data_IF_590189169628
#
_entry.id   IF_590189169628
#
_cell.length_a   1.000
_cell.length_b   1.000
_cell.length_c   1.000
_cell.angle_alpha   90.00
_cell.angle_beta   90.00
_cell.angle_gamma   90.00
#
_symmetry.space_group_name_H-M   'P 1'
#
loop_
_entity.id
_entity.type
_entity.pdbx_description
1 polymer ?
#
# COMPACT_ATOMS: atom_id res chain seq x y z
N UNK A 1 89.28 -42.46 -53.62
CA UNK A 1 88.22 -41.86 -53.91
C UNK A 1 88.05 -40.23 -53.73
N UNK A 2 88.82 -39.09 -54.43
CA UNK A 2 89.18 -37.68 -54.40
C UNK A 2 87.61 -37.29 -54.80
N UNK A 3 86.93 -36.55 -53.76
CA UNK A 3 85.76 -35.76 -54.81
C UNK A 3 86.18 -34.62 -54.73
N UNK A 4 86.26 -33.91 -56.25
CA UNK A 4 86.84 -32.97 -56.92
C UNK A 4 86.23 -31.24 -55.94
N UNK A 5 87.30 -30.39 -56.08
CA UNK A 5 86.84 -29.59 -54.80
C UNK A 5 85.38 -28.54 -55.65
N UNK A 6 85.26 -28.70 -56.65
CA UNK A 6 83.86 -28.37 -57.10
C UNK A 6 82.17 -28.50 -57.02
N UNK A 7 82.38 -30.20 -56.72
CA UNK A 7 81.16 -30.77 -56.30
C UNK A 7 81.06 -30.36 -54.65
N UNK A 8 81.93 -30.35 -53.86
CA UNK A 8 81.84 -29.91 -52.40
C UNK A 8 81.19 -28.45 -52.43
N UNK A 9 81.25 -27.66 -53.47
CA UNK A 9 80.96 -26.11 -53.57
C UNK A 9 79.66 -25.89 -54.01
N UNK A 10 79.50 -27.16 -54.98
CA UNK A 10 78.13 -27.28 -55.29
C UNK A 10 77.02 -27.69 -54.66
N UNK A 11 77.14 -28.73 -53.44
CA UNK A 11 76.60 -29.06 -52.28
C UNK A 11 75.94 -28.20 -51.46
N UNK A 12 77.33 -27.48 -51.42
CA UNK A 12 77.02 -26.57 -50.30
C UNK A 12 76.34 -25.40 -50.52
N UNK A 13 76.18 -24.97 -52.15
CA UNK A 13 75.16 -24.10 -52.27
C UNK A 13 73.86 -24.64 -52.30
N UNK A 14 73.33 -25.83 -52.65
CA UNK A 14 72.23 -26.40 -52.82
C UNK A 14 71.63 -26.86 -51.55
N UNK A 15 72.56 -26.93 -50.15
CA UNK A 15 72.51 -27.01 -48.49
C UNK A 15 71.98 -25.48 -47.84
N UNK A 16 72.89 -24.77 -48.49
CA UNK A 16 72.68 -23.35 -48.23
C UNK A 16 71.27 -22.60 -48.94
N UNK A 17 70.32 -23.10 -50.18
CA UNK A 17 69.80 -22.60 -50.67
C UNK A 17 68.42 -23.45 -49.84
N UNK A 18 68.69 -24.89 -49.74
CA UNK A 18 67.64 -25.62 -48.77
C UNK A 18 67.27 -24.87 -47.66
N UNK A 19 68.00 -24.57 -46.93
CA UNK A 19 68.03 -24.03 -45.22
C UNK A 19 67.34 -22.58 -45.56
N UNK A 20 67.81 -22.03 -46.88
CA UNK A 20 67.18 -20.40 -46.86
C UNK A 20 65.69 -20.45 -46.80
N UNK A 21 65.16 -21.67 -47.82
CA UNK A 21 64.17 -22.05 -48.08
C UNK A 21 62.86 -22.39 -46.99
N UNK A 22 63.51 -23.56 -46.57
CA UNK A 22 63.34 -23.69 -45.16
C UNK A 22 62.85 -22.93 -43.71
N UNK A 23 63.86 -22.03 -43.60
CA UNK A 23 63.72 -20.78 -42.84
C UNK A 23 62.38 -19.55 -43.41
N UNK A 24 62.21 -19.61 -45.01
CA UNK A 24 61.34 -18.98 -45.25
C UNK A 24 59.89 -19.31 -44.93
N UNK A 25 60.02 -20.53 -45.04
CA UNK A 25 58.77 -21.14 -44.85
C UNK A 25 58.50 -21.51 -43.32
N UNK A 26 58.92 -21.80 -42.98
CA UNK A 26 59.28 -21.40 -40.86
C UNK A 26 58.53 -20.14 -40.51
N UNK A 27 59.37 -19.41 -41.46
CA UNK A 27 58.66 -17.81 -40.97
C UNK A 27 57.53 -17.48 -41.69
N UNK A 28 57.47 -18.27 -42.74
CA UNK A 28 55.70 -17.76 -42.98
C UNK A 28 54.57 -19.02 -42.53
N UNK A 29 54.84 -19.89 -41.81
CA UNK A 29 53.92 -21.00 -40.92
C UNK A 29 54.15 -20.62 -40.00
N UNK A 30 54.98 -19.64 -39.03
CA UNK A 30 55.02 -19.01 -37.63
C UNK A 30 53.90 -17.84 -37.72
N UNK A 31 53.94 -17.10 -39.06
CA UNK A 31 52.88 -15.45 -39.29
C UNK A 31 51.53 -16.16 -39.67
N UNK A 32 51.27 -17.66 -40.03
CA UNK A 32 50.36 -17.61 -40.62
C UNK A 32 49.64 -18.55 -39.02
N UNK A 33 50.33 -18.86 -38.23
CA UNK A 33 49.84 -19.37 -37.28
C UNK A 33 49.57 -18.55 -35.66
N UNK A 34 50.47 -17.25 -35.83
CA UNK A 34 50.09 -16.18 -35.38
C UNK A 34 48.63 -15.20 -35.70
N UNK A 35 48.64 -15.32 -37.00
CA UNK A 35 47.87 -14.59 -37.36
C UNK A 35 46.33 -15.27 -37.02
N UNK A 36 46.52 -16.33 -37.21
CA UNK A 36 45.29 -17.32 -36.47
C UNK A 36 44.96 -17.59 -35.14
N UNK A 37 46.07 -17.13 -34.38
CA UNK A 37 45.61 -17.56 -32.90
C UNK A 37 45.21 -15.83 -32.35
N UNK A 38 45.66 -14.54 -33.01
CA UNK A 38 45.37 -13.32 -33.40
C UNK A 38 43.90 -13.16 -33.66
N UNK A 39 43.56 -14.08 -34.58
CA UNK A 39 42.39 -14.05 -35.22
C UNK A 39 41.20 -15.02 -33.78
N UNK A 40 41.71 -15.81 -33.10
CA UNK A 40 40.87 -16.45 -32.28
C UNK A 40 40.71 -15.51 -30.99
N UNK A 41 41.60 -14.80 -30.53
CA UNK A 41 42.15 -13.88 -29.30
C UNK A 41 41.28 -12.50 -29.29
N UNK A 42 40.93 -12.64 -30.69
CA UNK A 42 40.12 -10.98 -30.84
C UNK A 42 38.29 -11.10 -30.33
N UNK A 43 38.60 -10.54 -29.27
CA UNK A 43 36.94 -10.37 -28.39
C UNK A 43 36.01 -9.92 -29.74
N UNK A 44 35.04 -11.44 -29.31
CA UNK A 44 34.00 -11.08 -30.27
C UNK A 44 33.61 -9.72 -30.04
N UNK A 45 32.84 -8.67 -30.86
CA UNK A 45 32.54 -7.91 -31.59
C UNK A 45 31.13 -7.45 -30.59
N UNK A 46 31.02 -7.21 -29.62
CA UNK A 46 30.07 -6.98 -28.54
C UNK A 46 28.81 -6.15 -29.59
N UNK A 47 27.81 -6.83 -30.06
CA UNK A 47 26.85 -5.95 -30.59
C UNK A 47 26.69 -4.34 -30.11
N UNK A 48 27.03 -3.45 -30.74
CA UNK A 48 26.69 -2.13 -30.28
C UNK A 48 25.16 -1.96 -30.53
N UNK A 49 24.31 -2.37 -28.74
CA UNK A 49 23.13 -2.03 -28.42
C UNK A 49 22.66 -0.98 -28.03
N UNK A 50 23.38 -0.14 -27.60
CA UNK A 50 22.72 1.40 -27.10
C UNK A 50 22.89 2.17 -28.00
N UNK A 51 21.93 3.04 -28.23
CA UNK A 51 22.66 4.59 -29.39
C UNK A 51 21.45 5.84 -28.52
N UNK A 52 21.67 6.49 -29.16
CA UNK A 52 20.97 8.02 -28.77
C UNK A 52 20.53 8.21 -29.54
N UNK A 53 18.59 8.60 -29.77
CA UNK A 53 17.74 9.29 -30.79
C UNK A 53 17.56 10.28 -29.88
N UNK A 54 17.21 11.35 -30.76
CA UNK A 54 16.78 12.61 -30.02
C UNK A 54 16.59 13.20 -28.95
N UNK A 55 18.08 12.46 -28.36
CA UNK A 55 18.57 12.92 -26.73
C UNK A 55 18.19 11.94 -26.00
N UNK A 56 17.28 10.95 -26.23
CA UNK A 56 17.29 9.66 -25.48
C UNK A 56 18.15 8.55 -26.06
N UNK A 57 18.20 7.81 -24.90
CA UNK A 57 19.25 6.20 -25.07
C UNK A 57 18.26 5.06 -25.23
N UNK A 58 18.28 4.73 -26.72
CA UNK A 58 17.75 3.78 -27.09
C UNK A 58 18.21 2.42 -27.13
N UNK A 59 17.43 2.02 -26.86
CA UNK A 59 18.19 0.19 -26.53
C UNK A 59 17.62 -0.69 -27.48
N UNK A 60 18.59 -1.58 -28.54
CA UNK A 60 18.29 -2.73 -29.53
C UNK A 60 18.65 -3.87 -29.16
N UNK A 61 17.42 -4.73 -28.76
CA UNK A 61 18.02 -6.31 -28.32
C UNK A 61 17.16 -6.99 -29.52
N UNK A 62 17.71 -7.85 -30.18
CA UNK A 62 17.13 -8.76 -30.81
C UNK A 62 16.16 -9.41 -30.11
N UNK A 63 15.04 -10.35 -30.86
CA UNK A 63 14.45 -11.01 -30.34
C UNK A 63 15.06 -12.23 -29.92
N UNK A 64 15.92 -12.85 -30.17
CA UNK A 64 16.29 -14.16 -29.92
C UNK A 64 16.95 -13.71 -28.40
N UNK A 65 17.46 -13.03 -28.15
CA UNK A 65 18.19 -12.63 -27.12
C UNK A 65 17.59 -11.80 -25.69
N UNK A 66 16.32 -11.39 -26.81
CA UNK A 66 14.52 -11.25 -25.28
C UNK A 66 14.27 -12.11 -24.91
N UNK A 67 13.67 -12.85 -25.65
CA UNK A 67 13.42 -14.49 -25.43
C UNK A 67 14.25 -15.39 -23.84
N UNK A 68 15.69 -15.18 -24.59
CA UNK A 68 16.67 -16.01 -23.61
C UNK A 68 16.83 -15.50 -22.28
N UNK A 69 16.52 -14.01 -22.58
CA UNK A 69 16.63 -13.15 -21.71
C UNK A 69 15.44 -13.23 -20.48
N UNK A 70 14.38 -13.96 -20.55
CA UNK A 70 12.90 -14.19 -19.74
C UNK A 70 12.37 -12.39 -20.06
N UNK A 71 12.80 -11.20 -20.69
CA UNK A 71 12.28 -10.63 -21.41
C UNK A 71 10.61 -10.16 -21.88
N UNK A 72 9.76 -10.33 -21.18
CA UNK A 72 8.61 -10.30 -21.70
C UNK A 72 8.37 -9.00 -21.79
N UNK A 73 7.10 -8.58 -23.12
CA UNK A 73 6.82 -7.51 -23.46
C UNK A 73 5.12 -7.83 -23.60
N UNK A 74 3.91 -6.94 -23.20
CA UNK A 74 3.00 -6.77 -23.56
C UNK A 74 2.27 -5.40 -23.60
N UNK A 75 1.17 -5.42 -24.37
CA UNK A 75 0.28 -4.13 -24.15
C UNK A 75 0.14 -3.54 -22.62
N UNK A 76 0.71 -2.64 -22.49
CA UNK A 76 -0.38 -1.92 -21.19
C UNK A 76 -1.68 -1.47 -20.94
N UNK A 77 -2.42 -2.27 -20.54
CA UNK A 77 -4.25 -2.54 -20.12
C UNK A 77 -4.35 -0.64 -19.86
N UNK A 78 -5.78 -0.70 -19.56
CA UNK A 78 -6.20 0.93 -18.93
C UNK A 78 -6.60 0.25 -17.49
N UNK A 79 -7.01 1.18 -16.92
CA UNK A 79 -7.48 0.74 -15.46
C UNK A 79 -8.70 0.88 -14.99
N UNK A 80 -9.39 -0.41 -15.20
CA UNK A 80 -10.31 -0.52 -15.05
C UNK A 80 -10.91 -0.02 -13.63
N UNK A 81 -10.02 0.34 -12.35
CA UNK A 81 -10.31 0.50 -10.87
C UNK A 81 -9.81 1.77 -10.88
N UNK A 82 -10.26 2.08 -9.89
CA UNK A 82 -9.93 3.05 -8.59
C UNK A 82 -8.68 3.14 -8.26
N UNK A 83 -7.59 4.11 -8.32
CA UNK A 83 -6.67 4.21 -7.34
C UNK A 83 -6.83 4.16 -6.56
N UNK A 84 -5.70 3.54 -5.32
CA UNK A 84 -5.66 3.37 -4.23
C UNK A 84 -4.50 4.52 -3.82
N UNK A 85 -4.61 4.92 -2.39
CA UNK A 85 -3.55 5.36 -2.12
C UNK A 85 -3.35 4.69 -0.67
N UNK A 86 -2.56 4.26 -0.19
CA UNK A 86 -1.72 4.03 1.10
C UNK A 86 -2.35 4.95 1.93
N UNK A 87 -2.96 4.58 2.95
CA UNK A 87 -3.19 5.69 4.56
C UNK A 87 -3.18 4.76 5.77
N UNK A 88 -2.39 5.62 6.64
CA UNK A 88 -2.35 4.77 7.97
C UNK A 88 -3.69 5.09 8.62
N UNK A 89 -3.59 3.70 9.74
CA UNK A 89 -4.76 3.54 10.08
C UNK A 89 -4.25 2.69 11.63
N UNK A 90 -5.07 2.88 12.80
CA UNK A 90 -5.07 2.51 14.02
C UNK A 90 -5.71 1.66 14.57
N UNK A 91 -5.70 0.28 15.40
CA UNK A 91 -7.01 -0.38 15.93
C UNK A 91 -6.97 0.85 17.06
N UNK A 92 -8.31 1.38 17.88
CA UNK A 92 -8.66 1.90 18.83
C UNK A 92 -8.32 1.30 19.81
N UNK A 93 -7.83 1.46 21.22
CA UNK A 93 -8.24 0.72 22.07
C UNK A 93 -9.63 1.56 22.59
N UNK A 94 -10.22 0.78 22.89
CA UNK A 94 -11.53 0.55 23.20
C UNK A 94 -12.37 0.43 24.43
N UNK A 95 -10.99 0.47 25.85
CA UNK A 95 -11.46 0.66 27.10
C UNK A 95 -12.44 1.54 27.39
N UNK A 96 -12.04 2.62 27.34
CA UNK A 96 -12.89 3.81 27.74
C UNK A 96 -13.72 3.98 27.29
N UNK A 97 -14.41 3.84 26.00
CA UNK A 97 -15.30 3.62 25.66
C UNK A 97 -16.37 2.50 25.72
N UNK A 98 -16.11 1.39 26.51
CA UNK A 98 -16.52 0.26 27.57
C UNK A 98 -16.83 0.85 28.68
N UNK A 99 -15.89 1.30 29.22
CA UNK A 99 -15.95 2.01 30.71
C UNK A 99 -17.44 3.23 30.41
N UNK A 100 -17.45 4.09 29.35
CA UNK A 100 -18.25 5.05 29.12
C UNK A 100 -20.43 4.17 28.57
N UNK A 101 -19.89 3.17 27.94
CA UNK A 101 -21.06 2.34 27.86
C UNK A 101 -21.32 1.79 28.72
N UNK A 102 -21.02 0.78 29.64
CA UNK A 102 -21.41 0.67 31.41
C UNK A 102 -21.84 1.53 32.09
N UNK A 103 -20.95 2.60 31.98
CA UNK A 103 -21.82 4.25 33.30
C UNK A 103 -23.21 4.27 32.21
N UNK A 104 -22.85 4.49 31.04
CA UNK A 104 -24.35 4.95 30.59
C UNK A 104 -25.47 4.11 30.76
N UNK A 105 -25.12 2.70 30.77
CA UNK A 105 -26.26 1.36 30.67
C UNK A 105 -26.94 1.09 32.55
N UNK A 106 -25.77 1.22 33.26
CA UNK A 106 -25.84 1.31 34.92
C UNK A 106 -27.00 2.81 34.80
N UNK A 107 -26.60 3.90 34.66
CA UNK A 107 -27.37 5.25 34.25
C UNK A 107 -29.00 5.00 33.98
N UNK A 108 -29.20 4.54 32.62
CA UNK A 108 -30.66 4.38 32.22
C UNK A 108 -30.76 2.85 32.96
N UNK A 109 -30.55 2.05 33.43
CA UNK A 109 -31.12 0.65 34.74
C UNK A 109 -31.90 2.30 36.11
N UNK A 110 -30.99 3.39 36.33
CA UNK A 110 -31.74 3.82 37.55
C UNK A 110 -32.50 4.51 37.47
N UNK A 111 -32.66 5.21 36.18
CA UNK A 111 -33.84 6.15 35.30
C UNK A 111 -34.90 5.70 35.55
N UNK A 112 -35.16 4.37 35.11
CA UNK A 112 -35.95 3.23 34.98
C UNK A 112 -36.65 3.14 36.04
N UNK A 113 -35.66 2.50 37.20
CA UNK A 113 -35.89 2.63 38.55
C UNK A 113 -36.58 3.57 39.40
N UNK A 114 -35.91 4.72 39.06
CA UNK A 114 -36.67 6.03 39.57
C UNK A 114 -37.58 6.39 39.43
N UNK A 115 -37.92 6.28 37.57
CA UNK A 115 -39.35 6.49 36.82
C UNK A 115 -40.07 5.77 37.68
N UNK A 116 -39.95 4.36 37.93
CA UNK A 116 -41.42 3.35 38.06
C UNK A 116 -41.82 3.85 39.79
N UNK A 117 -40.80 4.38 40.43
CA UNK A 117 -40.74 4.68 42.05
C UNK A 117 -41.83 6.00 41.84
N UNK A 118 -41.13 7.04 41.28
CA UNK A 118 -41.94 8.63 40.88
C UNK A 118 -43.28 8.36 40.56
N UNK A 119 -43.59 6.92 39.54
CA UNK A 119 -45.05 7.10 39.17
C UNK A 119 -45.63 6.02 40.34
N UNK A 120 -45.18 5.20 40.90
CA UNK A 120 -46.15 4.51 41.55
C UNK A 120 -46.18 6.02 43.22
N UNK A 121 -45.36 6.84 43.55
CA UNK A 121 -45.77 7.62 44.39
C UNK A 121 -46.81 9.25 44.06
N UNK A 122 -46.85 8.84 42.77
CA UNK A 122 -47.44 9.63 41.97
C UNK A 122 -49.25 9.39 42.27
N UNK A 123 -49.23 8.31 42.05
CA UNK A 123 -50.60 7.49 41.98
C UNK A 123 -51.02 7.35 43.58
N UNK A 124 -50.33 7.11 43.99
CA UNK A 124 -50.59 7.27 45.62
C UNK A 124 -50.76 8.80 45.96
N UNK A 125 -50.30 9.55 45.79
CA UNK A 125 -49.89 10.96 45.81
C UNK A 125 -52.07 11.04 45.66
N UNK A 126 -52.25 10.90 44.03
CA UNK A 126 -53.61 10.96 43.53
C UNK A 126 -54.86 10.61 44.52
N UNK A 127 -54.46 9.33 44.76
CA UNK A 127 -55.23 8.85 45.75
C UNK A 127 -55.92 9.13 46.87
N UNK A 128 -54.11 9.88 47.82
CA UNK A 128 -54.34 10.37 48.67
C UNK A 128 -54.93 11.38 48.72
N UNK A 129 -55.09 12.32 48.00
CA UNK A 129 -55.57 13.83 47.53
C UNK A 129 -57.28 13.69 47.35
N UNK A 130 -57.92 12.48 46.54
CA UNK A 130 -59.20 11.83 46.13
C UNK A 130 -59.84 12.02 47.89
N UNK A 131 -58.91 10.93 49.00
CA UNK A 131 -59.80 10.54 50.39
C UNK A 131 -59.49 11.67 51.08
N UNK A 132 -58.67 12.56 50.82
CA UNK A 132 -58.66 14.19 51.68
C UNK A 132 -60.06 14.89 50.91
N UNK A 133 -60.16 15.01 49.76
CA UNK A 133 -61.22 15.51 49.22
C UNK A 133 -62.55 14.90 49.69
N UNK A 134 -62.66 13.71 49.80
CA UNK A 134 -64.25 13.06 49.85
C UNK A 134 -64.12 12.71 52.03
N UNK A 135 -64.76 13.74 52.34
CA UNK A 135 -65.23 13.87 54.06
C UNK A 135 -63.82 13.75 54.74
N UNK A 136 -62.66 13.90 54.58
CA UNK A 136 -61.20 13.65 55.01
C UNK A 136 -61.07 12.45 55.42
N UNK A 137 -61.12 11.18 54.37
CA UNK A 137 -61.33 10.03 54.87
C UNK A 137 -59.44 9.66 54.89
N UNK A 138 -58.62 10.53 54.52
CA UNK A 138 -57.22 11.01 55.07
C UNK A 138 -57.08 12.26 55.17
N UNK A 139 -55.95 12.32 56.69
CA UNK A 139 -55.54 13.10 57.68
C UNK A 139 -54.57 14.31 56.57
N UNK A 140 -54.54 15.54 56.69
CA UNK A 140 -53.63 16.40 55.98
C UNK A 140 -51.88 16.14 56.26
N UNK A 141 -51.86 15.62 57.00
CA UNK A 141 -50.14 14.46 57.96
C UNK A 141 -50.27 13.67 56.38
N UNK A 142 -51.23 12.91 56.29
CA UNK A 142 -51.13 11.78 55.40
C UNK A 142 -51.17 12.02 53.80
N UNK A 143 -51.17 13.45 53.79
CA UNK A 143 -51.77 14.15 52.63
C UNK A 143 -50.38 14.77 51.92
N UNK A 144 -49.84 15.42 53.46
CA UNK A 144 -48.21 15.95 53.02
C UNK A 144 -47.41 14.98 53.18
N UNK A 145 -47.36 13.70 54.06
CA UNK A 145 -46.38 12.74 53.90
C UNK A 145 -46.11 12.44 52.42
N UNK A 146 -47.89 12.10 51.75
CA UNK A 146 -48.05 11.39 50.06
C UNK A 146 -46.73 12.38 49.45
N UNK A 147 -47.09 13.72 49.05
CA UNK A 147 -46.59 15.24 48.51
C UNK A 147 -45.10 15.18 48.80
N UNK A 148 -44.91 14.84 49.90
CA UNK A 148 -43.42 14.97 50.35
C UNK A 148 -42.96 13.92 49.34
N UNK A 149 -43.22 12.43 49.54
CA UNK A 149 -42.66 11.31 48.71
C UNK A 149 -42.43 11.04 47.68
N UNK A 150 -43.38 11.57 46.72
CA UNK A 150 -43.51 12.04 45.20
C UNK A 150 -42.45 13.42 45.17
N UNK A 151 -42.67 14.20 45.83
CA UNK A 151 -41.27 15.11 45.38
C UNK A 151 -39.96 14.78 45.45
N UNK A 152 -40.12 13.94 46.67
CA UNK A 152 -38.24 13.28 46.50
C UNK A 152 -38.35 11.94 45.51
N UNK A 153 -39.05 11.16 45.04
CA UNK A 153 -38.94 10.49 43.88
C UNK A 153 -38.75 10.86 42.64
N UNK A 154 -39.70 12.38 42.64
CA UNK A 154 -39.32 12.80 41.24
C UNK A 154 -37.93 13.82 40.86
N UNK A 155 -37.70 13.78 42.25
CA UNK A 155 -36.00 14.41 42.09
C UNK A 155 -35.06 13.25 42.13
N UNK A 156 -35.08 12.19 42.27
CA UNK A 156 -34.24 10.99 42.43
C UNK A 156 -34.82 10.81 40.65
N UNK A 157 -35.58 10.86 40.35
CA UNK A 157 -35.41 10.36 38.87
C UNK A 157 -35.19 11.40 38.25
N UNK A 158 -35.19 12.55 38.09
CA UNK A 158 -34.31 14.10 37.74
C UNK A 158 -32.77 13.44 37.88
N UNK A 159 -31.91 13.20 38.92
CA UNK A 159 -30.82 13.66 39.17
C UNK A 159 -30.33 12.07 38.41
N UNK A 160 -30.98 11.14 37.98
CA UNK A 160 -30.67 9.44 37.42
C UNK A 160 -30.47 10.34 35.94
N UNK A 161 -31.61 11.09 35.55
CA UNK A 161 -31.56 11.22 34.30
C UNK A 161 -30.35 12.04 33.73
N UNK A 162 -29.78 13.29 34.80
CA UNK A 162 -28.82 13.85 34.41
C UNK A 162 -27.37 13.10 34.31
N UNK A 163 -27.08 11.87 35.72
CA UNK A 163 -26.20 11.15 35.38
C UNK A 163 -26.23 9.90 33.98
N UNK A 164 -27.24 9.52 33.34
CA UNK A 164 -27.21 9.35 31.99
C UNK A 164 -26.86 9.46 31.14
N UNK A 165 -27.73 11.07 31.09
CA UNK A 165 -27.36 12.28 30.15
C UNK A 165 -25.12 12.51 30.02
N UNK A 166 -24.95 12.65 31.34
CA UNK A 166 -23.47 13.04 31.30
C UNK A 166 -22.38 12.16 30.56
N UNK A 167 -22.95 10.61 30.98
CA UNK A 167 -21.80 9.46 30.32
C UNK A 167 -22.63 10.06 28.97
N UNK A 168 -23.64 10.02 28.35
CA UNK A 168 -23.59 10.50 26.46
C UNK A 168 -22.87 10.99 26.06
N UNK A 169 -22.66 12.90 27.10
CA UNK A 169 -22.33 13.60 26.64
C UNK A 169 -20.77 13.24 26.66
N UNK A 170 -19.97 12.46 27.64
CA UNK A 170 -18.80 12.53 27.71
C UNK A 170 -18.28 11.68 26.34
N UNK A 171 -18.84 10.47 26.11
CA UNK A 171 -18.69 9.50 25.11
C UNK A 171 -19.06 10.58 23.85
N UNK A 172 -19.76 10.84 23.44
CA UNK A 172 -19.59 11.94 22.45
C UNK A 172 -18.79 12.63 21.80
N UNK A 173 -18.38 14.04 23.33
CA UNK A 173 -17.33 14.41 23.41
C UNK A 173 -15.56 13.65 23.01
N UNK A 174 -15.64 12.33 23.36
CA UNK A 174 -14.68 11.67 22.87
C UNK A 174 -14.57 10.72 21.90
N UNK A 175 -15.66 10.52 21.29
CA UNK A 175 -15.55 9.61 20.32
C UNK A 175 -16.52 9.95 19.55
N UNK A 176 -17.50 11.09 19.25
CA UNK A 176 -18.39 11.84 18.46
C UNK A 176 -19.34 11.02 18.31
N UNK A 177 -20.20 11.56 17.07
CA UNK A 177 -21.71 11.10 17.52
C UNK A 177 -21.87 10.20 17.04
N UNK A 178 -21.15 9.06 16.19
CA UNK A 178 -21.00 8.03 15.81
C UNK A 178 -21.84 6.63 16.99
N UNK A 179 -20.64 6.96 17.78
CA UNK A 179 -20.07 5.90 18.23
C UNK A 179 -21.35 6.37 20.05
N UNK A 180 -22.42 6.07 19.96
CA UNK A 180 -23.28 6.74 21.29
C UNK A 180 -23.54 5.07 21.84
N UNK A 181 -23.33 5.13 23.18
CA UNK A 181 -23.39 4.07 24.28
C UNK A 181 -25.00 3.48 23.87
N UNK A 182 -25.34 1.95 24.00
CA UNK A 182 -26.51 1.41 23.98
C UNK A 182 -26.81 1.75 22.52
N UNK A 183 -25.81 2.08 21.42
CA UNK A 183 -26.25 1.08 20.46
C UNK A 183 -25.77 -0.08 19.79
N UNK A 184 -25.91 -0.84 18.56
CA UNK A 184 -25.98 -1.99 18.38
C UNK A 184 -24.51 -2.24 18.00
N UNK A 185 -24.00 -1.02 17.53
CA UNK A 185 -22.29 -0.81 17.04
C UNK A 185 -21.92 -0.34 18.28
N UNK A 186 -21.39 0.46 19.18
CA UNK A 186 -21.28 -0.17 20.31
C UNK A 186 -21.04 -1.03 21.34
N UNK A 187 -22.17 -2.11 21.43
CA UNK A 187 -22.17 -3.21 21.57
C UNK A 187 -21.70 -4.30 20.67
N UNK A 188 -21.34 -4.01 19.90
CA UNK A 188 -21.07 -4.84 19.02
C UNK A 188 -18.87 -4.53 18.80
N UNK A 189 -18.65 -3.18 19.39
CA UNK A 189 -17.25 -3.21 19.63
C UNK A 189 -17.35 -3.67 21.31
N UNK A 190 -17.70 -3.42 22.23
CA UNK A 190 -17.68 -4.11 23.15
C UNK A 190 -17.82 -5.52 23.33
N UNK A 191 -18.40 -6.01 22.92
CA UNK A 191 -18.64 -7.41 22.84
C UNK A 191 -17.23 -8.31 22.09
N UNK A 192 -16.31 -7.04 21.53
CA UNK A 192 -15.31 -7.23 20.39
C UNK A 192 -15.41 -8.41 19.61
N UNK A 193 -16.98 -8.21 18.70
CA UNK A 193 -17.78 -8.73 17.78
C UNK A 193 -16.85 -7.92 16.30
N UNK A 194 -16.22 -6.76 16.91
CA UNK A 194 -16.21 -5.77 15.71
C UNK A 194 -14.74 -4.50 16.41
N UNK A 195 -14.13 -4.42 15.74
CA UNK A 195 -12.71 -3.36 15.95
C UNK A 195 -12.86 -2.12 15.87
N UNK A 196 -12.64 -1.27 16.30
CA UNK A 196 -12.99 -0.21 15.82
C UNK A 196 -11.44 0.39 15.38
N UNK A 197 -11.24 0.88 14.22
CA UNK A 197 -10.22 1.64 13.64
C UNK A 197 -10.34 2.88 13.25
N UNK A 198 -9.47 4.02 13.65
CA UNK A 198 -9.31 5.56 13.36
C UNK A 198 -8.24 5.11 12.26
N UNK A 199 -8.60 6.14 10.74
CA UNK A 199 -7.66 5.66 9.83
C UNK A 199 -7.55 7.98 9.77
N UNK A 200 -6.41 7.94 9.48
CA UNK A 200 -5.89 9.12 9.35
C UNK A 200 -6.06 9.59 7.74
N UNK A 201 -7.13 10.51 7.13
CA UNK A 201 -7.28 10.40 6.12
C UNK A 201 -6.13 12.25 5.72
N UNK A 202 -5.98 12.18 4.40
CA UNK A 202 -5.43 13.73 3.76
C UNK A 202 -5.83 14.51 3.63
N UNK A 203 -5.55 15.45 3.86
CA UNK A 203 -6.85 17.18 3.60
C UNK A 203 -7.33 16.93 2.43
N UNK A 204 -6.74 16.50 1.31
CA UNK A 204 -7.47 16.53 0.29
C UNK A 204 -7.74 14.98 -0.63
N UNK A 205 -8.29 13.97 0.59
CA UNK A 205 -8.54 13.01 0.29
C UNK A 205 -10.23 13.10 0.09
N UNK A 206 -10.46 14.20 -0.06
CA UNK A 206 -12.34 14.24 -0.16
C UNK A 206 -13.20 13.81 0.65
N UNK A 207 -14.29 13.00 0.43
CA UNK A 207 -15.16 12.40 1.23
C UNK A 207 -14.49 11.00 1.14
N UNK A 208 -14.92 10.77 2.91
CA UNK A 208 -14.31 9.41 3.48
C UNK A 208 -15.08 8.22 2.55
N UNK A 209 -14.72 7.00 2.03
CA UNK A 209 -15.19 6.16 0.61
C UNK A 209 -16.31 5.36 2.38
N UNK A 210 -17.06 4.81 1.30
CA UNK A 210 -17.94 3.81 2.54
C UNK A 210 -17.32 2.88 3.00
N UNK A 211 -16.55 1.95 2.37
CA UNK A 211 -15.39 1.03 2.81
C UNK A 211 -13.97 1.23 2.06
N UNK A 212 -13.07 0.52 3.02
CA UNK A 212 -11.67 0.61 2.72
C UNK A 212 -10.55 -0.92 2.58
N UNK A 213 -10.47 -1.25 2.39
CA UNK A 213 -9.24 -2.44 2.29
C UNK A 213 -8.39 -1.87 3.35
N UNK A 214 -8.03 -2.88 4.56
CA UNK A 214 -7.10 -2.83 5.45
C UNK A 214 -6.28 -3.74 5.53
N UNK A 215 -5.32 -4.03 5.35
CA UNK A 215 -3.80 -4.88 5.19
C UNK A 215 -3.61 -4.69 6.95
N UNK A 216 -3.71 -6.14 7.33
CA UNK A 216 -2.80 -6.60 8.69
C UNK A 216 -1.16 -7.11 8.38
N UNK A 217 -0.60 -6.88 9.55
CA UNK A 217 0.93 -7.39 9.84
C UNK A 217 0.85 -9.09 8.69
N UNK A 218 -0.29 -10.02 8.94
CA UNK A 218 0.17 -10.89 8.55
C UNK A 218 -0.45 -11.61 6.66
N UNK A 219 -0.84 -10.16 5.98
CA UNK A 219 -1.32 -9.99 4.56
C UNK A 219 -2.44 -10.17 4.63
N UNK A 220 -3.59 -10.40 5.86
CA UNK A 220 -4.59 -10.58 5.77
C UNK A 220 -5.66 -9.24 5.20
N UNK A 221 -6.13 -8.72 4.24
CA UNK A 221 -7.04 -7.96 3.52
C UNK A 221 -8.43 -8.31 4.09
N UNK A 222 -8.58 -7.09 4.64
CA UNK A 222 -9.96 -7.32 5.52
C UNK A 222 -10.95 -5.83 5.14
N UNK A 223 -12.03 -6.01 4.82
CA UNK A 223 -12.60 -4.81 4.47
C UNK A 223 -13.33 -3.92 5.96
N UNK A 224 -13.05 -2.90 6.05
CA UNK A 224 -13.53 -1.84 6.75
C UNK A 224 -14.45 -0.72 6.33
N UNK A 225 -15.47 -0.69 7.31
CA UNK A 225 -16.91 -0.12 6.65
C UNK A 225 -16.78 1.14 7.40
N UNK A 226 -17.05 2.50 6.58
CA UNK A 226 -17.25 3.57 7.29
C UNK A 226 -18.56 3.56 8.18
N UNK A 227 -17.64 4.34 10.00
CA UNK A 227 -18.81 4.99 10.68
C UNK A 227 -19.02 6.51 10.64
N UNK A 228 -18.10 6.88 10.84
CA UNK A 228 -17.95 8.70 10.97
C UNK A 228 -16.76 9.15 11.34
N UNK A 229 -17.17 10.29 11.28
CA UNK A 229 -15.73 11.18 11.84
C UNK A 229 -15.24 11.01 13.02
N UNK A 230 -13.97 11.22 13.44
CA UNK A 230 -13.52 10.86 14.79
C UNK A 230 -13.81 12.66 15.73
N UNK A 231 -13.85 12.35 16.74
CA UNK A 231 -14.32 13.06 17.51
C UNK A 231 -12.25 14.23 17.90
N UNK A 232 -11.71 13.19 17.33
CA UNK A 232 -10.28 13.57 17.95
C UNK A 232 -9.28 13.60 16.47
N UNK A 233 -8.25 13.77 16.38
CA UNK A 233 -7.04 13.46 15.34
C UNK A 233 -6.12 12.70 16.40
N UNK A 234 -5.68 11.79 15.61
CA UNK A 234 -4.34 11.58 16.30
C UNK A 234 -3.07 12.13 15.97
N UNK A 235 -2.88 12.73 16.93
CA UNK A 235 -1.84 14.04 17.72
C UNK A 235 -0.07 13.06 16.10
N UNK A 236 -0.22 12.22 16.37
CA UNK A 236 1.37 11.68 15.73
C UNK A 236 1.23 11.29 13.86
N UNK A 237 -0.37 11.27 13.51
CA UNK A 237 -0.67 11.38 11.93
C UNK A 237 -1.04 12.43 11.86
N UNK A 238 -0.47 12.98 10.68
CA UNK A 238 -1.43 14.07 10.14
C UNK A 238 -2.69 14.08 9.13
N UNK A 239 -3.72 14.28 9.80
CA UNK A 239 -4.83 14.05 8.70
C UNK A 239 -5.62 14.78 9.42
N UNK A 240 -7.27 14.11 9.00
CA UNK A 240 -8.82 14.29 9.50
C UNK A 240 -8.76 13.10 10.06
N UNK A 241 -9.55 12.72 11.41
CA UNK A 241 -9.79 11.23 11.82
C UNK A 241 -10.82 10.76 11.21
N UNK A 242 -10.72 9.74 10.52
CA UNK A 242 -12.53 8.84 10.65
C UNK A 242 -12.45 7.62 10.99
N UNK A 243 -13.39 7.61 11.62
CA UNK A 243 -13.44 5.59 12.17
C UNK A 243 -14.28 5.20 10.83
N UNK A 244 -13.34 3.63 11.21
CA UNK A 244 -14.22 2.52 10.22
C UNK A 244 -14.19 1.23 11.16
N UNK A 245 -15.18 0.53 11.05
CA UNK A 245 -15.36 -0.99 11.68
C UNK A 245 -14.84 -1.95 10.77
N UNK A 246 -13.86 -2.90 11.47
CA UNK A 246 -13.73 -4.24 11.02
C UNK A 246 -14.58 -5.42 11.37
N UNK A 247 -14.14 -6.92 11.35
CA UNK A 247 -15.23 -7.63 12.21
C UNK A 247 -13.91 -8.13 12.80
N UNK A 248 -14.09 -8.67 14.36
CA UNK A 248 -13.63 -8.89 15.31
C UNK A 248 -12.47 -10.06 15.19
N UNK A 249 -12.98 -11.16 13.70
CA UNK A 249 -12.57 -12.32 13.63
C UNK A 249 -10.90 -11.57 12.29
N UNK A 250 -11.04 -10.64 11.94
CA UNK A 250 -10.00 -9.65 10.87
C UNK A 250 -7.84 -10.31 11.90
N UNK A 251 -8.02 -11.04 12.93
CA UNK A 251 -6.66 -11.13 13.57
C UNK A 251 -6.02 -9.45 13.66
N UNK A 252 -6.57 -8.43 13.70
CA UNK A 252 -5.86 -7.63 14.35
C UNK A 252 -6.16 -7.35 15.88
N UNK A 253 -5.36 -6.54 16.79
CA UNK A 253 -5.35 -6.29 18.10
C UNK A 253 -5.59 -4.66 18.47
N UNK A 254 -6.41 -4.29 19.47
CA UNK A 254 -5.97 -2.82 20.09
C UNK A 254 -4.47 -2.36 19.75
N UNK A 255 -4.40 -1.07 19.18
CA UNK A 255 -3.06 -0.78 19.42
C UNK A 255 -2.15 -0.78 18.33
N UNK A 256 -2.93 -1.79 17.44
CA UNK A 256 -1.93 -2.22 16.82
C UNK A 256 -2.00 -1.31 15.13
N UNK A 257 -0.89 -0.95 14.85
CA UNK A 257 -0.64 0.20 13.36
C UNK A 257 -1.03 -0.76 12.48
N UNK A 258 -1.61 -0.41 11.16
CA UNK A 258 -1.79 -0.88 10.11
C UNK A 258 -2.15 -0.18 9.03
N UNK A 259 -1.63 -0.52 7.40
CA UNK A 259 -2.13 0.04 6.43
C UNK A 259 -3.76 -0.12 5.74
N UNK A 260 -4.33 1.44 5.31
CA UNK A 260 -5.49 0.80 5.06
C UNK A 260 -5.32 1.37 3.28
N UNK A 261 -6.02 1.01 2.81
CA UNK A 261 -5.82 1.75 1.34
C UNK A 261 -7.62 2.32 0.73
N UNK A 262 -7.15 3.32 0.55
CA UNK A 262 -7.74 5.22 0.27
C UNK A 262 -8.38 4.70 -1.18
N UNK A 263 -9.13 4.30 -2.21
CA UNK A 263 -9.72 4.69 -2.75
C UNK A 263 -9.99 6.22 -3.16
N UNK A 264 -9.11 6.65 -3.87
CA UNK A 264 -9.20 8.30 -4.42
C UNK A 264 -10.37 8.27 -5.37
N UNK A 265 -11.38 8.65 -5.04
CA UNK A 265 -12.68 8.73 -5.78
C UNK A 265 -12.58 9.50 -7.78
N UNK A 266 -11.95 9.12 -8.47
CA UNK A 266 -11.96 9.53 -9.68
C UNK A 266 -11.45 8.09 -10.16
N UNK A 267 -12.68 8.01 -11.19
CA UNK A 267 -12.70 6.99 -12.07
C UNK A 267 -11.43 7.75 -12.97
N UNK A 268 -10.19 7.70 -12.88
CA UNK A 268 -9.39 8.12 -13.73
C UNK A 268 -9.00 7.31 -14.60
N UNK A 269 -9.32 7.53 -16.04
CA UNK A 269 -8.78 6.75 -17.27
C UNK A 269 -7.41 6.46 -17.01
N UNK A 270 -6.15 5.58 -16.29
CA UNK A 270 -5.31 5.66 -16.38
C UNK A 270 -4.57 4.20 -16.75
N UNK A 271 -3.31 4.14 -17.00
CA UNK A 271 -2.73 2.69 -17.93
C UNK A 271 -2.09 1.79 -16.55
N UNK A 272 -2.68 0.52 -16.48
CA UNK A 272 -2.23 -0.12 -14.98
C UNK A 272 -0.34 -0.88 -15.76
N UNK A 273 -0.29 -0.51 -14.91
CA UNK A 273 1.55 -1.21 -14.74
C UNK A 273 1.60 -2.03 -13.81
N UNK A 274 2.14 -2.98 -14.23
CA UNK A 274 2.51 -4.37 -13.54
C UNK A 274 3.70 -3.89 -12.91
N UNK A 275 3.84 -4.29 -11.69
CA UNK A 275 4.93 -3.56 -10.56
C UNK A 275 6.23 -4.42 -10.59
N UNK A 276 6.12 -5.63 -11.70
CA UNK A 276 7.73 -6.10 -11.71
C UNK A 276 8.14 -5.14 -13.44
N UNK A 277 7.24 -4.53 -14.37
CA UNK A 277 7.78 -3.60 -15.36
C UNK A 277 8.81 -2.31 -14.92
N UNK A 278 8.68 -1.88 -13.70
CA UNK A 278 8.52 -0.46 -12.67
C UNK A 278 10.44 -0.96 -12.41
N UNK A 279 11.51 -0.32 -12.77
CA UNK A 279 12.59 0.31 -12.74
C UNK A 279 13.07 1.26 -11.79
N UNK A 280 13.88 1.11 -10.11
CA UNK A 280 14.34 2.21 -9.50
C UNK A 280 15.28 2.50 -10.13
N UNK A 281 15.85 3.83 -10.64
CA UNK A 281 17.29 4.28 -11.07
C UNK A 281 17.43 5.91 -10.73
N UNK A 282 18.62 6.16 -10.21
CA UNK A 282 18.96 7.56 -9.64
C UNK A 282 18.09 8.56 -8.99
N UNK A 283 16.78 7.71 -8.42
CA UNK A 283 16.69 8.05 -7.68
C UNK A 283 14.24 8.24 -7.99
N UNK A 284 14.88 8.45 -9.34
CA UNK A 284 13.29 7.84 -10.06
C UNK A 284 13.08 6.65 -10.88
N UNK A 285 11.53 6.68 -11.21
CA UNK A 285 10.91 5.19 -11.10
C UNK A 285 10.68 4.97 -13.17
N UNK A 286 11.46 4.56 -13.47
CA UNK A 286 11.23 4.46 -14.86
C UNK A 286 10.15 3.16 -15.53
N UNK A 287 9.91 3.01 -16.55
CA UNK A 287 9.24 1.76 -17.11
C UNK A 287 10.32 1.93 -19.26
N UNK A 288 10.37 0.49 -19.46
CA UNK A 288 11.00 0.26 -20.91
C UNK A 288 9.74 0.30 -21.78
N UNK A 289 9.49 1.54 -22.38
CA UNK A 289 8.89 1.27 -23.47
C UNK A 289 9.05 0.75 -24.91
N UNK A 290 8.54 -0.10 -25.53
CA UNK A 290 8.75 -0.72 -27.04
C UNK A 290 8.64 0.12 -27.84
N UNK A 291 9.28 0.68 -29.03
CA UNK A 291 8.65 1.38 -30.30
C UNK A 291 8.24 0.38 -31.28
N UNK A 292 7.66 1.25 -32.32
CA UNK A 292 7.13 0.44 -33.57
C UNK A 292 8.58 -0.10 -34.15
N UNK A 293 9.55 0.39 -33.95
CA UNK A 293 10.53 -0.39 -34.77
C UNK A 293 11.60 -1.88 -33.67
N UNK A 294 10.88 -1.93 -32.77
CA UNK A 294 11.07 -2.93 -31.69
C UNK A 294 12.85 -2.74 -30.43
N UNK A 295 12.70 -1.10 -30.87
CA UNK A 295 13.82 -1.03 -29.97
C UNK A 295 13.02 -0.27 -28.28
N UNK A 296 13.64 -0.37 -27.60
CA UNK A 296 13.35 0.31 -26.30
C UNK A 296 14.19 1.35 -25.71
N UNK A 297 12.85 2.18 -25.16
CA UNK A 297 13.03 3.73 -24.75
C UNK A 297 12.60 3.84 -23.45
N UNK A 298 13.01 4.29 -22.43
CA UNK A 298 13.14 4.26 -21.31
C UNK A 298 12.04 5.65 -20.85
N UNK A 299 10.51 5.58 -20.13
CA UNK A 299 10.21 6.56 -19.69
C UNK A 299 10.04 7.20 -18.47
N UNK A 300 9.96 8.12 -17.32
CA UNK A 300 9.59 8.16 -16.16
C UNK A 300 7.98 8.23 -15.97
N UNK A 301 7.91 7.30 -15.29
CA UNK A 301 6.62 6.79 -14.69
C UNK A 301 6.58 7.45 -12.95
N UNK A 302 5.19 7.79 -12.80
CA UNK A 302 4.67 8.05 -11.34
C UNK A 302 3.99 6.87 -10.42
N UNK A 303 4.77 6.19 -8.96
CA UNK A 303 4.42 5.25 -8.44
C UNK A 303 3.55 5.48 -6.94
N UNK A 304 2.95 6.76 -7.38
CA UNK A 304 2.65 7.43 -6.10
C UNK A 304 0.63 6.44 -5.91
N UNK A 305 -0.18 5.93 -7.40
CA UNK A 305 -1.05 5.59 -7.18
C UNK A 305 -0.98 3.98 -7.49
N UNK A 306 -1.64 2.81 -6.69
CA UNK A 306 -1.32 1.50 -6.91
C UNK A 306 -3.42 1.26 -6.62
N UNK A 307 -2.99 0.31 -7.67
CA UNK A 307 -4.49 -0.35 -7.88
C UNK A 307 -4.55 -1.78 -6.56
N UNK A 308 -6.07 -2.23 -6.04
CA UNK A 308 -5.96 -3.07 -5.26
C UNK A 308 -5.27 -4.46 -5.54
N UNK A 309 -4.68 -4.42 -6.87
CA UNK A 309 -3.73 -5.52 -7.35
C UNK A 309 -2.29 -5.34 -6.73
N UNK A 310 -1.87 -4.16 -6.09
CA UNK A 310 -0.68 -3.89 -6.55
C UNK A 310 0.31 -3.29 -7.75
N UNK A 311 -0.54 -3.38 -8.85
CA UNK A 311 -0.01 -2.67 -9.73
C UNK A 311 0.16 -1.17 -9.89
N UNK A 312 0.90 -0.26 -10.44
CA UNK A 312 0.74 0.88 -10.63
C UNK A 312 -0.55 1.30 -11.36
N UNK A 313 -0.93 2.47 -11.40
CA UNK A 313 -1.88 3.03 -12.03
C UNK A 313 -1.35 4.92 -12.42
N UNK A 314 -0.83 4.98 -13.68
CA UNK A 314 -0.16 6.02 -14.12
C UNK A 314 -1.01 6.78 -15.36
N UNK A 315 -0.88 8.06 -15.93
CA UNK A 315 -1.78 8.94 -16.68
C UNK A 315 -1.01 8.97 -18.15
N UNK A 316 0.43 8.15 -18.09
CA UNK A 316 1.34 8.70 -19.04
C UNK A 316 2.08 7.21 -18.72
N UNK A 317 2.46 6.41 -19.79
CA UNK A 317 2.33 6.07 -21.33
C UNK A 317 0.44 5.62 -21.29
N UNK A 318 0.07 6.10 -22.38
CA UNK A 318 -1.37 6.06 -22.69
C UNK A 318 -1.29 4.19 -22.76
N UNK A 319 -3.37 3.84 -22.07
CA UNK A 319 -3.30 2.30 -22.38
C UNK A 319 -2.83 1.63 -24.14
N UNK A 320 -2.72 0.36 -24.28
CA UNK A 320 -1.91 -0.23 -25.43
C UNK A 320 -0.82 -0.19 -26.05
N UNK A 321 0.15 0.77 -25.05
CA UNK A 321 1.66 1.25 -25.11
C UNK A 321 2.31 -0.26 -25.23
N UNK A 322 2.92 -0.51 -25.99
CA UNK A 322 4.03 -2.30 -25.86
C UNK A 322 4.54 -1.38 -24.43
N UNK A 323 5.32 -1.96 -23.46
CA UNK A 323 6.58 -2.16 -22.45
C UNK A 323 7.04 -3.36 -22.06
N UNK A 324 7.83 -3.43 -21.70
CA UNK A 324 8.67 -4.48 -20.90
C UNK A 324 8.02 -4.44 -19.19
N UNK A 325 7.23 -6.06 -19.34
CA UNK A 325 6.41 -5.78 -18.31
C UNK A 325 7.28 -7.12 -17.00
N UNK A 326 8.21 -7.93 -17.98
CA UNK A 326 8.85 -8.85 -17.04
C UNK A 326 10.72 -8.71 -17.51
N UNK A 327 11.64 -8.37 -16.49
CA UNK A 327 12.96 -8.50 -16.83
C UNK A 327 13.27 -7.17 -17.43
N UNK A 328 12.54 -5.90 -16.68
CA UNK A 328 12.72 -4.84 -17.28
C UNK A 328 14.35 -4.40 -16.66
N UNK A 329 14.76 -4.97 -15.38
CA UNK A 329 16.16 -4.86 -14.84
C UNK A 329 17.34 -5.31 -15.38
N UNK A 330 17.15 -6.19 -16.18
CA UNK A 330 18.02 -6.53 -17.28
C UNK A 330 18.20 -5.41 -18.13
N UNK A 331 17.34 -4.66 -19.12
CA UNK A 331 17.50 -3.78 -20.01
C UNK A 331 18.15 -2.87 -19.12
N UNK A 332 17.76 -2.40 -18.08
CA UNK A 332 19.02 -1.37 -17.46
C UNK A 332 20.10 -1.62 -17.36
N UNK A 333 20.27 -2.97 -16.51
CA UNK A 333 21.74 -3.38 -17.01
C UNK A 333 22.73 -3.73 -18.28
N UNK A 334 21.91 -4.20 -19.32
CA UNK A 334 22.70 -3.95 -20.72
C UNK A 334 22.57 -2.44 -21.09
N UNK A 335 22.07 -1.69 -20.81
CA UNK A 335 22.47 -0.06 -20.92
C UNK A 335 23.52 0.44 -20.67
N UNK A 336 23.65 0.16 -19.39
CA UNK A 336 24.53 0.32 -18.14
C UNK A 336 26.15 0.11 -18.99
N UNK A 337 25.86 -1.42 -19.26
CA UNK A 337 26.71 -2.21 -19.20
C UNK A 337 27.75 -1.43 -20.48
N UNK A 338 26.77 -1.20 -21.80
CA UNK A 338 27.70 -0.28 -23.17
C UNK A 338 27.59 1.27 -22.43
N UNK A 339 27.71 1.89 -21.49
CA UNK A 339 27.84 3.21 -20.94
C UNK A 339 29.18 3.31 -20.29
N UNK A 340 29.88 2.09 -19.33
CA UNK A 340 31.10 1.10 -18.97
C UNK A 340 32.28 1.95 -19.94
N UNK A 341 33.32 2.86 -19.47
CA UNK A 341 34.25 2.84 -20.26
C UNK A 341 34.65 1.37 -20.54
N UNK A 342 35.23 0.98 -21.70
CA UNK A 342 36.36 0.46 -22.10
C UNK A 342 37.91 0.25 -21.60
N UNK A 343 37.66 0.08 -20.34
CA UNK A 343 39.59 -0.09 -19.70
C UNK A 343 39.95 -0.34 -21.35
N UNK A 344 40.84 0.70 -21.87
CA UNK A 344 41.79 0.21 -22.84
C UNK A 344 42.89 -0.22 -21.98
N UNK A 345 43.39 -1.47 -21.98
CA UNK A 345 44.40 -1.69 -21.51
C UNK A 345 45.87 -1.38 -22.36
N UNK A 346 46.36 0.18 -21.90
CA UNK A 346 47.38 0.59 -22.29
C UNK A 346 48.62 -0.14 -21.27
N UNK A 347 49.26 -0.42 -22.16
CA UNK A 347 50.63 -0.66 -22.01
C UNK A 347 51.48 -0.49 -23.63
#
# INVERSE_FOLDING_TARGET
MTITPRLRMIFAVVIGVGLIAAAIWAVGAARSEASAEADRERPAATPQRVFTDDGKTVLRIDAATLTRSGIVTARLTASDGAATVPVFATVVDTARLTDLANAWAVGAAQVSAAQARASASRASLARTRLLYADAQNASLAQLQAAQATYAADQAAANAAQVQATTALASARQEFGSALRPGSALVDAIVGRRSLLLQVALPPDAGAPPPTLIVEGDSGVRTSARLVGAAARADPRVPGRGVYYIVPGTSGLVPGMSVTAELTTGGNRQGTTIPASAVVNWQGNTWIDRRRPDGAFVRVPVSTEQRNLAGNYVVHDPPPGTPAAIQGAQLLLSEELRSQAPTESDGD
#
